data_IF_352533245286
#
_entry.id   IF_352533245286
#
_cell.length_a   1.000
_cell.length_b   1.000
_cell.length_c   1.000
_cell.angle_alpha   90.00
_cell.angle_beta   90.00
_cell.angle_gamma   90.00
#
_symmetry.space_group_name_H-M   'P 1'
#
loop_
_entity.id
_entity.type
_entity.pdbx_description
1 polymer ?
#
# COMPACT_ATOMS: atom_id res chain seq x y z
N UNK A 1 7.87 -4.94 -15.91
CA UNK A 1 7.72 -4.89 -14.86
C UNK A 1 7.59 -2.99 -15.11
N UNK A 2 5.97 -2.41 -14.76
CA UNK A 2 5.62 -0.91 -15.06
C UNK A 2 5.87 -0.80 -13.41
N UNK A 3 6.27 0.25 -13.17
CA UNK A 3 5.99 0.68 -11.32
C UNK A 3 5.14 2.26 -11.80
N UNK A 4 4.15 2.18 -11.11
CA UNK A 4 3.34 3.03 -11.10
C UNK A 4 3.57 4.09 -9.74
N UNK A 5 3.92 5.75 -10.26
CA UNK A 5 4.37 6.46 -9.38
C UNK A 5 3.47 7.72 -8.88
N UNK A 6 2.99 8.38 -7.99
CA UNK A 6 2.62 9.28 -7.23
C UNK A 6 2.86 10.85 -8.47
N UNK A 7 2.04 11.08 -8.73
CA UNK A 7 2.49 12.61 -9.38
C UNK A 7 2.19 13.63 -8.81
N UNK A 8 2.28 13.66 -7.50
CA UNK A 8 2.46 14.85 -6.52
C UNK A 8 3.94 15.01 -5.94
N UNK A 9 4.43 13.42 -5.19
CA UNK A 9 5.27 13.09 -4.29
C UNK A 9 6.52 12.47 -5.45
N UNK A 10 5.87 11.51 -6.34
CA UNK A 10 7.44 11.35 -6.74
C UNK A 10 7.68 9.83 -6.04
N UNK A 11 6.52 9.53 -5.28
CA UNK A 11 6.96 7.67 -4.65
C UNK A 11 6.11 6.74 -5.31
N UNK A 12 6.83 5.56 -5.41
CA UNK A 12 6.48 4.27 -5.95
C UNK A 12 5.22 3.53 -5.23
N UNK A 13 4.17 3.53 -6.01
CA UNK A 13 2.90 2.98 -4.88
C UNK A 13 2.54 1.38 -5.03
N UNK A 14 2.44 1.33 -6.16
CA UNK A 14 2.41 -0.35 -7.23
C UNK A 14 3.23 -0.83 -8.13
N UNK A 15 3.05 -2.09 -8.85
CA UNK A 15 3.44 -2.17 -9.91
C UNK A 15 2.34 -2.83 -10.60
N UNK A 16 3.23 -3.59 -11.86
CA UNK A 16 1.72 -3.90 -12.81
C UNK A 16 1.88 -5.95 -12.96
N UNK A 17 2.54 -5.73 -11.77
CA UNK A 17 2.95 -7.23 -11.46
C UNK A 17 1.71 -8.01 -10.39
N UNK A 18 1.17 -6.58 -9.49
CA UNK A 18 -0.25 -6.89 -9.14
C UNK A 18 -1.29 -7.06 -9.43
N UNK A 19 -2.50 -8.40 -9.48
CA UNK A 19 -3.70 -7.97 -9.92
C UNK A 19 -4.55 -6.67 -9.39
N UNK A 20 -4.54 -5.88 -10.38
CA UNK A 20 -5.75 -4.66 -9.70
C UNK A 20 -7.12 -4.63 -10.60
N UNK A 21 -7.95 -4.00 -9.89
CA UNK A 21 -9.52 -3.58 -10.97
C UNK A 21 -9.65 -1.98 -10.80
N UNK A 22 -10.41 -1.63 -11.74
CA UNK A 22 -10.94 -0.32 -11.74
C UNK A 22 -12.02 -0.07 -11.53
N UNK A 23 -12.13 1.01 -10.36
CA UNK A 23 -13.65 1.23 -9.56
C UNK A 23 -13.45 2.82 -9.97
N UNK A 24 -15.15 3.08 -9.87
CA UNK A 24 -15.18 4.74 -9.98
C UNK A 24 -15.31 4.99 -11.47
N UNK A 25 -15.76 4.70 -12.49
CA UNK A 25 -14.75 4.97 -13.90
C UNK A 25 -12.99 5.33 -14.41
N UNK A 26 -12.38 3.89 -13.71
CA UNK A 26 -10.84 4.37 -13.93
C UNK A 26 -10.78 5.40 -12.63
N UNK A 27 -11.45 6.19 -11.48
CA UNK A 27 -10.72 6.66 -10.60
C UNK A 27 -9.73 6.31 -9.48
N UNK A 28 -10.00 4.91 -9.32
CA UNK A 28 -9.37 4.14 -8.02
C UNK A 28 -9.17 2.95 -8.45
N UNK A 29 -7.73 2.38 -8.67
CA UNK A 29 -7.23 1.05 -8.39
C UNK A 29 -7.41 0.55 -6.91
N UNK A 30 -8.23 -1.10 -7.12
CA UNK A 30 -8.30 -1.92 -5.95
C UNK A 30 -7.40 -3.35 -6.62
N UNK A 31 -6.25 -3.21 -5.74
CA UNK A 31 -4.76 -4.02 -5.48
C UNK A 31 -5.38 -5.33 -4.61
N UNK A 32 -5.04 -6.51 -5.03
CA UNK A 32 -5.30 -7.72 -4.20
C UNK A 32 -4.08 -7.96 -3.64
N UNK A 33 -3.85 -7.62 -2.33
CA UNK A 33 -2.47 -8.05 -1.76
C UNK A 33 -2.69 -9.42 -0.82
N UNK A 34 -1.13 -10.34 -0.97
CA UNK A 34 -1.49 -11.64 -0.03
C UNK A 34 -0.82 -11.54 1.46
N UNK A 35 -1.25 -11.93 2.20
CA UNK A 35 -0.44 -11.82 3.48
C UNK A 35 0.79 -13.14 3.10
N UNK A 36 1.91 -12.40 3.81
CA UNK A 36 3.13 -12.42 3.80
C UNK A 36 3.57 -12.65 5.04
N UNK A 37 4.83 -14.55 5.51
CA UNK A 37 5.14 -13.98 6.79
C UNK A 37 6.68 -13.51 6.19
N UNK A 38 6.86 -12.77 6.95
CA UNK A 38 8.55 -11.80 6.90
C UNK A 38 8.96 -12.59 8.62
N UNK A 39 10.63 -12.74 7.87
CA UNK A 39 11.25 -13.23 8.75
C UNK A 39 11.87 -14.60 8.94
N UNK A 40 11.16 -15.92 8.37
CA UNK A 40 11.29 -17.40 8.33
C UNK A 40 12.29 -17.44 7.39
N UNK A 41 13.15 -16.90 7.50
CA UNK A 41 15.19 -17.38 6.68
C UNK A 41 15.65 -18.23 7.71
N UNK A 42 15.32 -19.15 8.08
CA UNK A 42 16.40 -20.33 8.82
C UNK A 42 17.85 -19.98 7.72
N UNK A 43 18.29 -18.52 8.68
CA UNK A 43 19.82 -18.72 8.21
C UNK A 43 20.32 -19.73 8.93
N UNK A 44 20.35 -21.34 7.93
CA UNK A 44 21.74 -21.77 8.19
C UNK A 44 22.81 -21.44 8.18
N UNK A 45 23.58 -20.70 9.33
CA UNK A 45 24.50 -20.34 9.05
C UNK A 45 25.37 -22.05 9.65
N UNK A 46 25.70 -22.63 8.82
CA UNK A 46 26.04 -24.35 8.79
C UNK A 46 27.86 -23.92 8.76
N UNK A 47 28.28 -23.67 9.88
CA UNK A 47 29.31 -24.52 9.85
C UNK A 47 30.29 -23.83 11.08
N UNK A 48 30.19 -24.23 12.61
CA UNK A 48 31.29 -24.73 13.62
C UNK A 48 31.43 -25.78 14.12
N UNK A 49 31.81 -27.08 13.58
CA UNK A 49 31.86 -28.43 14.81
C UNK A 49 32.96 -28.11 15.47
N UNK A 50 32.61 -27.52 16.45
CA UNK A 50 33.37 -27.18 17.67
C UNK A 50 32.41 -27.23 18.90
N UNK A 51 31.57 -27.72 19.69
CA UNK A 51 31.54 -27.89 20.83
C UNK A 51 30.19 -28.88 21.33
N UNK A 52 30.50 -29.96 21.83
CA UNK A 52 29.81 -30.58 22.76
C UNK A 52 29.40 -30.53 23.78
N UNK A 53 27.86 -29.99 23.89
CA UNK A 53 27.33 -29.52 25.14
C UNK A 53 25.72 -29.50 24.81
N UNK A 54 24.62 -30.60 25.70
CA UNK A 54 23.94 -30.47 25.77
C UNK A 54 22.55 -29.02 25.95
N UNK A 55 21.55 -29.69 25.47
CA UNK A 55 20.57 -28.55 26.08
C UNK A 55 19.05 -28.59 25.04
N UNK A 56 18.20 -29.21 24.94
CA UNK A 56 17.23 -29.55 24.38
C UNK A 56 16.37 -27.82 23.88
N UNK A 57 16.03 -27.67 22.07
CA UNK A 57 14.96 -27.36 21.96
C UNK A 57 14.07 -26.48 22.61
N UNK A 58 14.30 -24.95 21.93
CA UNK A 58 13.32 -23.84 22.02
C UNK A 58 13.73 -22.69 21.00
N UNK A 59 14.08 -22.49 20.40
CA UNK A 59 14.94 -21.71 19.24
C UNK A 59 13.79 -21.04 18.29
N UNK A 60 12.10 -21.02 18.18
CA UNK A 60 11.67 -20.65 17.05
C UNK A 60 11.81 -19.26 17.31
N UNK A 61 11.99 -18.82 16.38
CA UNK A 61 12.51 -17.46 16.22
C UNK A 61 10.82 -16.56 16.21
N UNK A 62 10.75 -15.81 17.01
CA UNK A 62 9.56 -14.68 17.69
C UNK A 62 9.58 -13.55 16.87
N UNK A 63 10.11 -13.52 15.73
CA UNK A 63 9.97 -12.19 15.07
C UNK A 63 9.27 -12.18 13.35
N UNK A 64 9.01 -14.00 13.45
CA UNK A 64 7.75 -13.79 12.20
C UNK A 64 6.93 -12.84 12.39
N UNK A 65 6.86 -12.22 11.21
CA UNK A 65 5.74 -10.73 10.95
C UNK A 65 5.13 -10.86 9.87
N UNK A 66 3.64 -11.31 10.08
CA UNK A 66 2.57 -11.12 9.08
C UNK A 66 2.78 -9.91 8.29
N UNK A 67 2.61 -9.56 7.10
CA UNK A 67 2.70 -8.56 6.30
C UNK A 67 1.79 -8.31 5.11
N UNK A 68 1.11 -7.61 4.27
CA UNK A 68 0.66 -7.88 3.19
C UNK A 68 1.66 -7.71 2.12
N UNK A 69 2.28 -8.86 1.01
CA UNK A 69 2.84 -8.31 0.32
C UNK A 69 3.45 -7.31 -0.87
N UNK A 70 2.33 -6.46 -1.04
CA UNK A 70 2.71 -5.06 -1.58
C UNK A 70 2.79 -4.08 -0.40
N UNK A 71 2.22 -3.88 1.15
CA UNK A 71 2.91 -3.31 1.46
C UNK A 71 4.26 -3.28 1.38
N UNK A 72 4.60 -4.19 2.38
CA UNK A 72 5.72 -4.96 2.17
C UNK A 72 6.78 -4.34 0.91
N UNK A 73 6.64 -4.77 -0.24
CA UNK A 73 7.00 -4.31 -1.07
C UNK A 73 7.55 -2.90 -1.94
N UNK A 74 6.51 -2.11 -1.37
CA UNK A 74 6.57 -0.35 -1.58
C UNK A 74 7.21 -0.08 -0.58
N UNK A 75 6.98 -0.70 0.98
CA UNK A 75 7.06 0.02 2.35
C UNK A 75 6.51 0.89 2.50
N UNK A 76 5.11 0.83 2.06
CA UNK A 76 3.97 1.47 2.21
C UNK A 76 3.96 1.49 4.07
N UNK A 77 3.70 3.19 4.52
CA UNK A 77 3.34 3.36 5.79
C UNK A 77 2.06 3.95 6.33
N UNK A 78 1.24 3.18 7.17
CA UNK A 78 0.21 3.29 7.44
C UNK A 78 -0.06 4.66 8.14
N UNK A 79 -0.77 5.52 8.03
CA UNK A 79 -1.50 7.08 8.01
C UNK A 79 -2.76 6.70 9.10
N UNK A 80 -2.25 7.50 10.27
CA UNK A 80 -3.27 8.09 11.17
C UNK A 80 -4.84 8.02 10.46
N UNK A 81 -6.05 7.24 11.14
CA UNK A 81 -7.42 7.17 10.58
C UNK A 81 -7.94 9.00 10.38
N UNK A 82 -8.23 9.15 9.44
CA UNK A 82 -8.71 10.60 9.38
C UNK A 82 -10.12 10.26 9.87
N UNK A 83 -10.75 11.41 10.46
CA UNK A 83 -11.96 11.82 10.29
C UNK A 83 -13.01 12.01 8.93
N UNK A 84 -14.02 12.32 9.11
CA UNK A 84 -14.58 12.85 7.77
C UNK A 84 -14.47 14.44 6.95
N UNK A 85 -14.22 14.87 8.15
CA UNK A 85 -13.85 16.48 7.78
C UNK A 85 -12.32 16.96 7.37
N UNK A 86 -11.30 16.14 7.62
CA UNK A 86 -9.96 16.14 7.52
C UNK A 86 -9.86 15.27 6.18
N UNK A 87 -10.34 13.85 5.86
CA UNK A 87 -10.48 13.48 5.25
C UNK A 87 -11.33 13.95 3.79
N UNK A 88 -12.19 14.78 3.84
CA UNK A 88 -12.81 16.08 2.97
C UNK A 88 -12.02 17.45 2.82
N UNK A 89 -11.12 17.50 3.27
CA UNK A 89 -10.47 18.62 3.75
C UNK A 89 -8.99 17.96 2.75
N UNK A 90 -8.25 17.21 2.71
CA UNK A 90 -7.14 16.26 2.63
C UNK A 90 -7.70 16.19 0.60
N UNK A 91 -8.66 15.31 0.36
CA UNK A 91 -9.09 15.00 -0.95
C UNK A 91 -9.87 16.74 -1.54
N UNK A 92 -9.99 17.44 -1.33
CA UNK A 92 -9.89 19.09 -1.71
C UNK A 92 -8.52 19.69 -1.86
N UNK A 93 -7.39 19.43 -1.07
CA UNK A 93 -6.44 19.74 -1.48
C UNK A 93 -5.81 19.04 -2.69
N UNK A 94 -5.55 17.56 -2.48
CA UNK A 94 -5.19 16.74 -3.11
C UNK A 94 -6.10 16.98 -4.89
N UNK A 95 -7.10 17.32 -5.07
CA UNK A 95 -7.78 17.37 -6.51
C UNK A 95 -7.22 18.56 -6.44
N UNK A 96 -7.23 19.82 -5.74
CA UNK A 96 -6.45 20.93 -6.37
C UNK A 96 -5.32 21.13 -6.75
N UNK A 97 -4.19 20.11 -5.86
CA UNK A 97 -2.93 20.28 -6.17
C UNK A 97 -2.40 19.02 -7.90
N UNK A 98 -3.51 17.97 -7.83
CA UNK A 98 -3.48 17.01 -8.99
C UNK A 98 -3.60 17.46 -10.50
N UNK A 99 -4.97 18.09 -10.37
CA UNK A 99 -5.92 19.07 -11.69
C UNK A 99 -4.70 19.52 -12.74
N UNK A 100 -3.71 20.36 -12.32
CA UNK A 100 -2.65 21.16 -12.78
C UNK A 100 -1.70 20.31 -13.56
N UNK A 101 -1.38 19.28 -12.80
CA UNK A 101 -0.56 18.26 -13.34
C UNK A 101 -0.94 17.21 -14.27
N UNK A 102 -2.28 17.18 -14.47
CA UNK A 102 -2.97 16.18 -15.58
C UNK A 102 -2.74 16.78 -16.94
N UNK A 103 -2.90 15.87 -17.95
CA UNK A 103 -3.04 16.84 -20.00
C UNK A 103 -4.35 17.12 -19.57
N UNK A 104 -4.65 18.13 -20.65
CA UNK A 104 -6.00 18.70 -20.57
C UNK A 104 -6.88 17.93 -20.75
N UNK A 105 -6.82 16.92 -22.28
CA UNK A 105 -7.60 15.87 -22.05
C UNK A 105 -8.24 15.12 -20.83
N UNK A 106 -7.28 14.59 -20.05
CA UNK A 106 -7.23 13.72 -18.39
C UNK A 106 -8.10 14.82 -17.56
N UNK A 107 -7.68 16.11 -17.77
CA UNK A 107 -8.36 17.13 -16.60
C UNK A 107 -9.83 17.10 -16.39
N UNK A 108 -10.53 17.33 -17.84
CA UNK A 108 -12.03 16.96 -17.88
C UNK A 108 -12.54 15.50 -17.97
N UNK A 109 -12.23 14.51 -17.58
CA UNK A 109 -12.24 13.36 -17.38
C UNK A 109 -11.78 12.81 -15.68
N UNK A 110 -10.84 13.30 -15.23
CA UNK A 110 -10.90 13.78 -13.78
C UNK A 110 -11.58 14.87 -13.42
N UNK A 111 -12.38 15.99 -13.42
CA UNK A 111 -13.15 16.70 -12.43
C UNK A 111 -14.40 16.04 -13.05
N UNK A 112 -14.86 15.12 -13.90
CA UNK A 112 -16.22 14.75 -14.22
C UNK A 112 -16.83 13.73 -13.13
N UNK A 113 -15.54 12.54 -12.79
CA UNK A 113 -15.43 11.47 -12.52
C UNK A 113 -15.04 11.64 -11.01
N UNK A 114 -14.25 12.17 -10.25
CA UNK A 114 -13.32 12.52 -8.49
C UNK A 114 -14.30 12.74 -8.26
N UNK A 115 -15.65 13.22 -8.39
CA UNK A 115 -16.63 13.46 -7.40
C UNK A 115 -16.89 12.18 -6.81
N UNK A 116 -17.58 11.21 -7.58
CA UNK A 116 -18.15 10.09 -7.28
C UNK A 116 -17.02 9.73 -6.38
N UNK A 117 -15.87 9.01 -6.69
CA UNK A 117 -14.34 8.75 -5.99
C UNK A 117 -14.60 8.94 -5.12
N UNK A 118 -14.46 10.16 -4.90
CA UNK A 118 -14.31 10.65 -3.45
C UNK A 118 -15.57 10.39 -2.40
N UNK A 119 -16.48 10.44 -2.84
CA UNK A 119 -18.00 9.87 -2.40
C UNK A 119 -17.80 8.24 -2.00
N UNK A 120 -17.12 7.66 -2.60
CA UNK A 120 -17.02 6.46 -2.78
C UNK A 120 -16.08 5.81 -1.47
N UNK A 121 -15.34 6.81 -1.40
CA UNK A 121 -14.23 6.40 -0.47
C UNK A 121 -14.79 7.02 1.37
N UNK A 122 -15.46 8.21 1.13
CA UNK A 122 -15.57 8.50 2.18
C UNK A 122 -16.54 7.80 3.04
N UNK A 123 -17.67 7.03 1.74
CA UNK A 123 -18.57 6.23 2.81
C UNK A 123 -17.71 5.01 3.37
N UNK A 124 -16.53 4.18 3.15
CA UNK A 124 -16.10 3.28 3.58
C UNK A 124 -14.87 3.83 4.48
N UNK A 125 -14.80 4.93 4.60
CA UNK A 125 -13.37 5.54 5.61
C UNK A 125 -13.48 5.03 6.33
N UNK A 126 -14.49 4.28 6.95
CA UNK A 126 -14.35 3.19 8.83
C UNK A 126 -13.76 1.94 8.46
N UNK A 127 -13.94 1.37 7.16
CA UNK A 127 -13.37 0.09 6.75
C UNK A 127 -12.01 0.14 5.92
N UNK A 128 -11.95 1.63 6.22
CA UNK A 128 -9.77 1.34 5.48
C UNK A 128 -8.90 1.66 6.69
N UNK A 129 -7.80 1.05 6.80
CA UNK A 129 -6.61 1.52 7.16
C UNK A 129 -5.80 2.14 6.20
N UNK A 130 -5.67 3.48 6.50
CA UNK A 130 -4.87 4.62 5.56
C UNK A 130 -3.49 4.64 5.79
#
# INVERSE_FOLDING_TARGET
>A
MLVYQDLLSGDELLSDSFPYKELENGMLWEVEGKWVVKGAVDVDIGANPSAEGGGEDEGVDDQAVKVVDIVDTFRLQEQPAFDKKQFVTYMKRYIKNLTPKLEPEKQEVFKKNIEAATKFLLSKLRDFQL
#
